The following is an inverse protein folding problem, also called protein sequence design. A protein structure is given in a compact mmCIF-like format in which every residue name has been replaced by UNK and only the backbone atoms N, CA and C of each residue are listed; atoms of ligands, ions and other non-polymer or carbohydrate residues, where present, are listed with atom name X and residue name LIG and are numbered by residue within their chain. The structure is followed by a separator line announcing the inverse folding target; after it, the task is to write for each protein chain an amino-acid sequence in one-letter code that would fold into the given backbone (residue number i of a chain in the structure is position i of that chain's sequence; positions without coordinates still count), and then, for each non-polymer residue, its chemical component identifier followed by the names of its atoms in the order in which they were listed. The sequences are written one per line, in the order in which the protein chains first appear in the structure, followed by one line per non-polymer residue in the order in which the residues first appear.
data_IF_300808237274
#
_entry.id   IF_300808237274
#
_cell.length_a   1.000
_cell.length_b   1.000
_cell.length_c   1.000
_cell.angle_alpha   90.00
_cell.angle_beta   90.00
_cell.angle_gamma   90.00
#
_symmetry.space_group_name_H-M   'P 1'
#
loop_
_entity.id
_entity.type
_entity.pdbx_description
1 polymer ?
#
# COMPACT_ATOMS: atom_id res chain seq x y z
N UNK A 1 23.64 -49.98 -50.29
CA UNK A 1 23.90 -49.00 -50.77
C UNK A 1 23.80 -48.02 -50.47
N UNK A 2 24.86 -47.02 -49.56
CA UNK A 2 24.75 -46.12 -48.67
C UNK A 2 24.40 -44.55 -48.94
N UNK A 3 23.60 -44.19 -48.81
CA UNK A 3 23.14 -42.57 -49.60
C UNK A 3 24.24 -41.59 -48.24
N UNK A 4 25.16 -41.25 -48.72
CA UNK A 4 25.82 -40.34 -48.94
C UNK A 4 25.16 -38.66 -48.35
N UNK A 5 25.05 -38.28 -47.51
CA UNK A 5 24.89 -36.59 -47.38
C UNK A 5 25.75 -35.58 -47.85
N UNK A 6 25.26 -34.70 -48.58
CA UNK A 6 25.95 -33.68 -49.58
C UNK A 6 26.03 -32.71 -48.16
N UNK A 7 27.43 -32.49 -48.06
CA UNK A 7 27.45 -31.07 -47.00
C UNK A 7 27.71 -29.72 -48.21
N UNK A 8 27.00 -28.91 -47.72
CA UNK A 8 26.27 -27.41 -48.04
C UNK A 8 28.14 -26.98 -48.14
N UNK A 9 28.28 -25.93 -49.18
CA UNK A 9 29.07 -25.14 -49.20
C UNK A 9 28.96 -24.13 -48.72
N UNK A 10 30.33 -23.11 -48.08
CA UNK A 10 29.67 -21.95 -47.26
C UNK A 10 29.25 -21.32 -48.22
N UNK A 11 29.46 -20.85 -49.42
CA UNK A 11 28.88 -19.79 -50.53
C UNK A 11 27.43 -20.30 -50.78
N UNK A 12 26.80 -21.64 -50.96
CA UNK A 12 25.27 -21.68 -50.60
C UNK A 12 24.64 -22.10 -49.45
N UNK A 13 25.06 -21.78 -48.28
CA UNK A 13 24.94 -21.11 -46.73
C UNK A 13 24.89 -19.99 -47.04
N UNK A 14 25.70 -19.26 -47.65
CA UNK A 14 25.76 -17.52 -47.72
C UNK A 14 24.84 -16.87 -48.77
N UNK A 15 23.96 -17.83 -49.31
CA UNK A 15 23.58 -17.36 -50.83
C UNK A 15 22.19 -17.68 -50.58
N UNK A 16 22.02 -18.87 -49.39
CA UNK A 16 20.39 -19.60 -48.71
C UNK A 16 20.18 -18.20 -47.05
N UNK A 17 21.15 -17.64 -46.75
CA UNK A 17 21.38 -16.41 -45.57
C UNK A 17 20.71 -15.56 -46.44
N UNK A 18 21.42 -14.81 -47.21
CA UNK A 18 21.19 -13.96 -48.32
C UNK A 18 19.70 -13.88 -48.59
N UNK A 19 19.21 -14.61 -48.87
CA UNK A 19 17.80 -15.04 -49.31
C UNK A 19 16.71 -15.09 -48.09
N UNK A 20 16.97 -15.59 -46.80
CA UNK A 20 16.23 -14.98 -46.31
C UNK A 20 16.26 -14.06 -45.11
N UNK A 21 17.19 -12.83 -45.95
CA UNK A 21 17.24 -11.48 -45.32
C UNK A 21 16.60 -10.73 -46.36
N UNK A 22 16.76 -11.30 -47.47
CA UNK A 22 16.10 -10.29 -48.66
C UNK A 22 14.70 -10.75 -48.80
N UNK A 23 13.54 -11.01 -47.55
CA UNK A 23 12.46 -11.63 -47.29
C UNK A 23 11.58 -10.66 -47.35
N UNK A 24 11.42 -9.71 -48.87
CA UNK A 24 10.69 -8.72 -49.58
C UNK A 24 9.04 -9.27 -49.08
N UNK A 25 9.05 -9.28 -47.59
CA UNK A 25 7.02 -10.28 -47.29
C UNK A 25 6.44 -8.94 -47.60
N UNK A 26 5.43 -9.21 -48.58
CA UNK A 26 3.86 -9.11 -48.78
C UNK A 26 3.85 -8.13 -47.76
N UNK A 27 4.12 -6.81 -48.02
CA UNK A 27 2.87 -5.44 -47.13
C UNK A 27 1.92 -5.79 -46.59
N UNK A 28 1.80 -6.23 -45.96
CA UNK A 28 0.20 -6.41 -45.25
C UNK A 28 -0.39 -4.76 -44.86
N UNK A 29 -1.43 -4.39 -44.92
CA UNK A 29 -2.17 -2.89 -44.53
C UNK A 29 -1.74 -3.17 -43.22
N UNK A 30 -1.58 -4.24 -42.32
CA UNK A 30 -1.95 -4.06 -40.79
C UNK A 30 -1.38 -3.44 -40.02
N UNK A 31 -0.57 -2.22 -40.28
CA UNK A 31 0.16 -1.18 -39.48
C UNK A 31 -1.04 -0.06 -39.04
N UNK A 32 -1.46 0.03 -40.39
CA UNK A 32 -2.44 1.49 -40.15
C UNK A 32 -3.77 1.15 -39.27
N UNK A 33 -3.85 -0.24 -39.14
CA UNK A 33 -5.45 -0.57 -38.71
C UNK A 33 -4.69 -0.83 -37.18
N UNK A 34 -3.73 -1.33 -36.80
CA UNK A 34 -3.36 -1.20 -35.34
C UNK A 34 -2.92 -0.01 -34.88
N UNK A 35 -2.30 1.30 -35.19
CA UNK A 35 -1.81 2.19 -35.06
C UNK A 35 -3.17 3.00 -34.76
N UNK A 36 -4.70 2.96 -35.83
CA UNK A 36 -5.47 3.45 -35.49
C UNK A 36 -6.59 3.21 -34.23
N UNK A 37 -6.48 1.25 -33.94
CA UNK A 37 -7.38 1.23 -32.69
C UNK A 37 -6.02 1.88 -31.26
N UNK A 38 -5.05 1.62 -31.60
CA UNK A 38 -3.85 2.26 -30.40
C UNK A 38 -4.49 3.44 -30.01
N UNK A 39 -4.75 4.53 -30.93
CA UNK A 39 -4.96 6.07 -30.98
C UNK A 39 -6.40 6.04 -30.55
N UNK A 40 -7.08 5.38 -30.85
CA UNK A 40 -8.62 5.10 -30.17
C UNK A 40 -8.66 5.23 -28.83
N UNK A 41 -7.97 3.62 -28.15
CA UNK A 41 -7.62 3.43 -26.89
C UNK A 41 -6.96 4.72 -26.21
N UNK A 42 -6.16 5.63 -26.43
CA UNK A 42 -5.39 6.21 -25.77
C UNK A 42 -6.32 7.56 -25.64
N UNK A 43 -7.01 7.79 -26.64
CA UNK A 43 -8.28 9.01 -26.24
C UNK A 43 -9.12 8.39 -25.48
N UNK A 44 -9.54 7.11 -25.18
CA UNK A 44 -10.53 6.76 -24.65
C UNK A 44 -10.41 6.77 -23.13
N UNK A 45 -9.16 6.10 -22.77
CA UNK A 45 -7.98 6.10 -21.70
C UNK A 45 -7.85 7.60 -20.89
N UNK A 46 -7.91 8.61 -22.11
CA UNK A 46 -7.67 10.34 -21.25
C UNK A 46 -9.22 10.99 -21.07
N UNK A 47 -10.15 10.37 -21.83
CA UNK A 47 -11.07 11.29 -21.62
C UNK A 47 -12.01 10.55 -20.43
N UNK A 48 -11.57 9.49 -19.85
CA UNK A 48 -12.05 8.21 -19.21
C UNK A 48 -11.79 8.86 -17.30
N UNK A 49 -10.17 9.15 -17.82
CA UNK A 49 -9.52 10.08 -16.30
C UNK A 49 -9.86 11.33 -15.93
N UNK A 50 -10.68 11.74 -16.38
CA UNK A 50 -10.42 13.36 -16.79
C UNK A 50 -12.20 13.50 -16.01
N UNK A 51 -12.60 12.59 -16.09
CA UNK A 51 -14.43 12.40 -15.40
C UNK A 51 -14.34 11.57 -14.30
N UNK A 52 -13.06 11.02 -13.49
CA UNK A 52 -12.74 10.38 -12.06
C UNK A 52 -12.98 11.21 -11.31
N UNK A 53 -14.05 11.14 -10.49
CA UNK A 53 -13.94 12.29 -9.06
C UNK A 53 -12.60 11.44 -8.07
N UNK A 54 -11.46 12.13 -8.32
CA UNK A 54 -10.53 11.62 -7.36
C UNK A 54 -10.89 11.62 -5.78
N UNK A 55 -11.24 10.08 -5.48
CA UNK A 55 -11.92 10.45 -4.23
C UNK A 55 -11.33 11.54 -3.34
N UNK A 56 -11.88 12.02 -2.61
CA UNK A 56 -11.85 12.99 -1.28
C UNK A 56 -11.16 11.84 -0.50
N UNK A 57 -9.63 12.09 -0.39
CA UNK A 57 -9.73 11.27 0.96
C UNK A 57 -10.31 11.21 2.13
N UNK A 58 -11.00 10.53 1.92
CA UNK A 58 -12.39 10.12 3.08
C UNK A 58 -11.79 11.04 4.37
N UNK A 59 -12.95 11.86 4.82
CA UNK A 59 -12.90 12.20 6.46
C UNK A 59 -13.34 10.45 6.59
N UNK A 60 -12.30 9.84 7.60
CA UNK A 60 -13.37 8.57 8.44
C UNK A 60 -13.88 9.39 9.48
N UNK A 61 -15.08 9.13 9.38
CA UNK A 61 -16.40 9.62 9.83
C UNK A 61 -15.92 9.25 11.67
N UNK A 62 -15.61 10.17 12.70
CA UNK A 62 -15.56 10.15 14.13
C UNK A 62 -16.80 9.85 14.51
N UNK A 63 -17.58 8.61 13.90
CA UNK A 63 -18.80 8.18 14.57
C UNK A 63 -18.33 6.75 15.19
N UNK A 64 -18.32 7.16 16.61
CA UNK A 64 -17.77 5.82 17.43
C UNK A 64 -16.90 5.89 18.25
N UNK A 65 -15.69 7.62 18.24
CA UNK A 65 -14.73 7.90 19.27
C UNK A 65 -15.61 8.82 20.18
N UNK A 66 -15.80 7.60 21.85
CA UNK A 66 -16.54 8.93 22.66
C UNK A 66 -15.06 9.25 23.75
N UNK A 67 -14.55 10.76 23.42
CA UNK A 67 -13.63 11.21 24.17
C UNK A 67 -15.20 12.14 25.05
N UNK A 68 -14.92 11.95 26.42
CA UNK A 68 -15.50 12.92 27.51
C UNK A 68 -14.27 14.28 27.49
N UNK A 69 -14.39 15.69 27.27
CA UNK A 69 -13.28 16.70 27.27
C UNK A 69 -12.35 16.25 28.00
N UNK A 70 -12.81 16.02 29.23
CA UNK A 70 -11.80 15.98 30.56
C UNK A 70 -11.40 14.59 30.62
N UNK A 71 -11.95 12.73 29.92
CA UNK A 71 -11.60 12.02 30.45
C UNK A 71 -9.93 11.78 29.48
N UNK A 72 -9.45 10.97 30.97
CA UNK A 72 -8.01 10.56 30.88
C UNK A 72 -7.88 9.48 29.88
N UNK A 73 -8.65 8.95 28.45
CA UNK A 73 -8.95 8.28 28.08
C UNK A 73 -9.67 8.50 26.68
N UNK A 74 -9.36 7.89 25.84
CA UNK A 74 -10.33 7.47 24.53
C UNK A 74 -10.53 6.11 23.73
N UNK A 75 -12.03 6.01 23.70
CA UNK A 75 -13.13 5.16 24.17
C UNK A 75 -13.57 4.73 22.65
N UNK A 76 -13.28 3.60 22.71
CA UNK A 76 -13.50 2.66 20.39
C UNK A 76 -14.92 1.63 21.24
N UNK A 77 -16.17 1.47 20.41
CA UNK A 77 -16.67 0.59 20.62
C UNK A 77 -16.25 -0.55 20.01
N UNK A 78 -16.14 -1.74 20.40
CA UNK A 78 -15.46 -2.70 19.73
C UNK A 78 -15.65 -3.36 18.13
N UNK A 79 -17.27 -2.78 17.97
CA UNK A 79 -18.01 -3.31 16.82
C UNK A 79 -17.23 -2.77 15.96
N UNK A 80 -16.64 -1.42 16.01
CA UNK A 80 -16.49 -0.49 15.05
C UNK A 80 -15.19 -1.48 13.91
N UNK A 81 -14.50 -2.65 14.73
CA UNK A 81 -13.29 -3.28 13.75
C UNK A 81 -13.42 -4.54 13.07
N UNK A 82 -14.65 -4.98 13.60
CA UNK A 82 -15.55 -6.49 13.33
C UNK A 82 -15.25 -6.50 11.50
N UNK A 83 -14.99 -5.55 10.98
CA UNK A 83 -14.42 -5.88 9.49
C UNK A 83 -13.38 -6.06 9.38
N UNK A 84 -12.32 -6.27 10.41
CA UNK A 84 -11.14 -6.04 10.10
C UNK A 84 -10.28 -5.03 9.41
N UNK A 85 -10.88 -4.31 9.25
CA UNK A 85 -10.51 -3.01 8.44
C UNK A 85 -9.57 -1.84 9.15
N UNK A 86 -8.29 -1.30 9.04
CA UNK A 86 -7.69 -0.40 9.75
C UNK A 86 -7.76 1.00 9.74
N UNK A 87 -8.29 1.36 11.11
CA UNK A 87 -8.69 2.63 11.55
C UNK A 87 -7.59 3.38 11.73
N UNK A 88 -7.78 4.49 11.47
CA UNK A 88 -6.54 5.71 11.41
C UNK A 88 -7.31 6.70 12.24
N UNK A 89 -6.90 7.41 13.55
CA UNK A 89 -7.29 8.16 14.32
C UNK A 89 -5.66 9.05 14.45
N UNK A 90 -6.28 10.35 15.14
CA UNK A 90 -5.41 11.08 15.39
C UNK A 90 -5.69 11.64 16.86
N UNK A 91 -4.62 11.98 17.37
CA UNK A 91 -4.55 12.89 18.91
C UNK A 91 -4.10 14.32 18.94
N UNK A 92 -4.00 15.39 18.95
CA UNK A 92 -3.47 16.60 18.99
C UNK A 92 -3.00 17.26 20.42
N UNK A 93 -1.72 17.40 20.70
CA UNK A 93 -1.28 17.65 21.64
C UNK A 93 -0.73 18.95 21.28
N UNK A 94 -0.86 20.10 21.60
CA UNK A 94 -0.34 21.35 21.22
C UNK A 94 -0.76 21.65 20.17
N UNK A 95 0.86 21.40 19.12
CA UNK A 95 1.35 22.03 17.98
C UNK A 95 1.18 20.61 17.06
N UNK A 96 1.31 19.34 17.89
CA UNK A 96 1.57 18.06 17.53
C UNK A 96 0.81 17.14 17.51
N UNK A 97 0.16 16.34 16.06
CA UNK A 97 -0.44 15.60 15.72
C UNK A 97 0.12 14.19 15.77
N UNK A 98 -0.46 13.40 16.75
CA UNK A 98 0.31 11.96 16.84
C UNK A 98 -0.45 10.69 15.72
N UNK A 99 -0.76 10.28 15.15
CA UNK A 99 -1.33 8.97 14.19
C UNK A 99 -1.28 7.84 14.98
N UNK A 100 -2.03 7.21 15.03
CA UNK A 100 -2.27 5.28 14.96
C UNK A 100 -3.44 5.08 14.14
N UNK A 101 -3.44 3.76 14.44
CA UNK A 101 -4.31 2.92 14.04
C UNK A 101 -4.41 1.76 14.58
N UNK A 102 -5.90 1.28 14.50
CA UNK A 102 -6.71 0.40 15.12
C UNK A 102 -6.78 -0.74 14.00
N UNK A 103 -6.90 -2.03 14.12
CA UNK A 103 -7.47 -3.22 13.29
C UNK A 103 -8.26 -4.13 14.52
N UNK A 104 -9.10 -4.82 14.26
CA UNK A 104 -9.52 -6.19 14.09
C UNK A 104 -8.34 -7.65 13.72
N UNK A 105 -7.25 -8.15 13.96
CA UNK A 105 -6.58 -9.13 13.07
C UNK A 105 -7.38 -10.59 12.80
N UNK A 106 -6.67 -11.00 11.99
CA UNK A 106 -7.04 -12.45 11.72
C UNK A 106 -7.54 -13.36 12.42
N UNK A 107 -6.58 -13.17 14.05
CA UNK A 107 -6.72 -14.39 14.82
C UNK A 107 -8.16 -13.52 16.18
N UNK A 108 -8.88 -12.27 15.19
CA UNK A 108 -9.51 -12.07 16.07
C UNK A 108 -9.27 -11.08 16.98
N UNK A 109 -8.04 -11.24 17.47
CA UNK A 109 -7.53 -9.73 18.71
C UNK A 109 -8.00 -8.57 18.11
N UNK A 110 -7.97 -7.11 18.79
CA UNK A 110 -7.79 -6.01 18.07
C UNK A 110 -6.80 -5.29 18.86
N UNK A 111 -5.86 -4.91 17.55
CA UNK A 111 -4.72 -4.13 17.93
C UNK A 111 -4.56 -2.91 17.47
N UNK A 112 -3.93 -2.11 18.11
CA UNK A 112 -3.09 -0.58 17.99
C UNK A 112 -1.97 -0.46 18.06
N UNK A 113 -1.44 0.37 16.94
CA UNK A 113 0.00 1.10 16.68
C UNK A 113 -0.20 2.63 16.30
N UNK A 114 1.23 2.70 16.94
CA UNK A 114 1.35 4.35 15.86
C UNK A 114 1.65 4.25 14.88
N UNK A 115 0.97 5.12 13.76
CA UNK A 115 1.22 5.38 12.08
C UNK A 115 2.94 5.33 12.02
N UNK A 116 3.86 5.40 12.40
CA UNK A 116 4.98 5.31 12.62
C UNK A 116 6.27 4.01 12.93
N UNK A 117 7.08 3.84 13.15
CA UNK A 117 8.31 2.81 13.51
C UNK A 117 10.16 3.63 13.64
N UNK A 118 10.43 3.03 14.60
CA UNK A 118 11.80 3.57 14.65
C UNK A 118 12.55 4.01 13.85
N UNK A 119 12.44 3.62 12.67
CA UNK A 119 13.43 3.47 11.38
C UNK A 119 12.76 4.75 10.29
N UNK A 120 11.33 4.10 10.13
CA UNK A 120 10.62 5.45 8.89
C UNK A 120 10.09 6.49 9.05
N UNK A 121 9.79 6.70 10.51
CA UNK A 121 8.94 7.70 10.99
C UNK A 121 9.32 9.21 10.34
N UNK A 122 10.71 9.68 10.24
CA UNK A 122 10.98 11.05 9.47
C UNK A 122 10.72 11.05 8.44
N UNK A 123 10.10 9.44 7.54
CA UNK A 123 9.28 10.39 6.18
C UNK A 123 7.81 10.65 6.50
N UNK A 124 7.19 10.00 7.59
CA UNK A 124 6.12 10.50 7.62
C UNK A 124 4.60 10.12 7.15
N UNK A 125 5.06 8.88 6.20
CA UNK A 125 4.28 8.57 5.21
C UNK A 125 3.14 7.18 5.83
N UNK A 126 3.47 6.54 6.93
CA UNK A 126 2.70 5.68 7.64
C UNK A 126 2.24 4.56 7.47
N UNK A 127 1.70 3.83 7.42
CA UNK A 127 1.12 2.17 7.41
C UNK A 127 -0.53 2.23 6.36
N UNK A 128 -0.17 1.70 5.59
CA UNK A 128 -1.37 1.23 4.87
C UNK A 128 -1.98 -0.33 4.48
N UNK A 129 -3.34 -0.82 5.20
CA UNK A 129 -3.56 -2.21 5.39
C UNK A 129 -4.02 -2.61 3.58
N UNK A 130 -3.84 -3.69 3.38
CA UNK A 130 -3.54 -4.41 2.11
C UNK A 130 -3.81 -6.07 2.31
N UNK A 131 -5.17 -6.40 2.21
CA UNK A 131 -5.57 -7.86 2.70
C UNK A 131 -5.40 -7.95 4.00
N UNK A 132 -4.75 -9.14 4.64
CA UNK A 132 -3.66 -8.81 6.46
C UNK A 132 -3.55 -8.73 6.52
N UNK A 133 -2.36 -7.54 5.65
CA UNK A 133 -1.10 -7.16 5.89
C UNK A 133 -1.26 -5.66 6.21
N UNK A 134 -0.45 -5.35 7.31
CA UNK A 134 -0.17 -3.52 7.08
C UNK A 134 1.18 -3.28 6.17
N UNK A 135 1.12 -2.49 5.70
CA UNK A 135 2.17 -2.34 4.44
C UNK A 135 2.70 -0.55 4.87
N UNK A 136 4.11 -0.47 5.18
CA UNK A 136 4.81 0.59 5.30
C UNK A 136 4.96 1.76 4.03
N UNK A 137 3.98 2.67 3.82
CA UNK A 137 4.12 3.40 3.11
C UNK A 137 5.33 4.25 2.61
N UNK A 138 6.46 3.81 3.18
CA UNK A 138 8.03 4.72 2.79
C UNK A 138 8.74 3.56 2.39
N UNK A 139 9.39 2.17 2.87
CA UNK A 139 9.94 1.04 2.43
C UNK A 139 9.18 -0.29 2.13
N UNK A 140 7.88 -0.11 1.93
CA UNK A 140 7.08 -1.08 1.31
C UNK A 140 7.22 -2.33 2.18
N UNK A 141 7.98 -2.64 3.05
CA UNK A 141 7.80 -3.65 4.14
C UNK A 141 6.34 -4.00 4.65
N UNK A 142 6.03 -5.34 4.85
CA UNK A 142 4.89 -6.15 5.00
C UNK A 142 4.39 -6.55 6.46
N UNK A 143 3.53 -6.16 6.99
CA UNK A 143 3.32 -7.02 8.70
C UNK A 143 1.98 -7.74 8.44
N UNK A 144 1.82 -8.93 8.94
CA UNK A 144 0.88 -9.77 8.95
C UNK A 144 0.44 -9.14 9.99
N UNK A 145 -1.54 -8.82 10.24
CA UNK A 145 -2.17 -8.44 11.12
C UNK A 145 -1.70 -9.13 12.44
N UNK A 146 -1.57 -10.25 12.41
CA UNK A 146 -1.02 -11.18 14.09
C UNK A 146 -0.11 -10.40 14.71
N UNK A 147 1.29 -9.73 14.02
CA UNK A 147 1.81 -9.25 14.09
C UNK A 147 1.99 -7.76 14.60
N UNK A 148 1.03 -7.18 14.89
CA UNK A 148 0.91 -5.78 15.05
C UNK A 148 0.72 -5.86 16.00
N UNK A 149 1.07 -4.74 17.05
CA UNK A 149 1.54 -4.47 18.64
C UNK A 149 2.13 -5.48 19.46
N UNK A 150 2.23 -6.85 19.25
CA UNK A 150 3.21 -8.03 19.30
C UNK A 150 4.54 -7.76 19.45
N UNK A 151 5.23 -7.78 17.92
CA UNK A 151 6.43 -7.43 17.03
C UNK A 151 6.95 -5.84 17.43
N UNK A 152 8.05 -5.92 18.58
CA UNK A 152 8.29 -4.36 18.62
C UNK A 152 9.93 -4.08 17.98
N UNK A 153 9.90 -2.65 17.66
CA UNK A 153 11.27 -2.35 17.03
C UNK A 153 11.42 -2.24 15.82
N UNK A 154 12.41 -1.39 15.72
CA UNK A 154 12.88 -2.02 14.34
C UNK A 154 11.61 -0.86 13.27
N UNK A 155 11.74 -1.84 12.19
CA UNK A 155 10.56 -1.27 10.70
C UNK A 155 9.23 -1.96 11.49
N UNK A 156 9.01 -2.57 12.63
CA UNK A 156 6.97 -3.08 12.62
C UNK A 156 6.81 -1.73 13.54
N UNK A 157 5.47 -1.60 13.01
CA UNK A 157 4.64 -0.34 13.45
C UNK A 157 4.91 -0.41 14.97
N UNK A 158 5.17 0.99 15.77
CA UNK A 158 5.42 1.11 17.18
C UNK A 158 4.02 0.27 17.81
N UNK A 159 3.96 -0.69 18.71
CA UNK A 159 2.92 -0.85 19.79
C UNK A 159 2.58 0.37 20.28
N UNK A 160 1.43 0.63 20.45
CA UNK A 160 -0.17 1.34 21.54
C UNK A 160 -0.19 0.52 22.64
N UNK A 161 0.01 0.72 23.63
CA UNK A 161 -1.23 0.10 24.81
C UNK A 161 -2.71 0.19 24.71
N UNK A 162 -3.30 -0.72 24.86
CA UNK A 162 -4.63 -0.70 25.18
C UNK A 162 -5.56 -1.40 25.92
N UNK A 163 -7.02 -1.59 26.16
CA UNK A 163 -7.47 -2.70 27.00
C UNK A 163 -8.03 -2.65 26.20
N UNK A 164 -9.09 -4.44 26.58
CA UNK A 164 -10.55 -4.47 26.28
C UNK A 164 -11.35 -4.18 27.56
N UNK A 165 -12.61 -3.64 27.79
CA UNK A 165 -13.32 -3.73 28.83
C UNK A 165 -14.56 -3.66 28.31
N UNK A 166 -15.59 -5.22 28.86
CA UNK A 166 -16.42 -5.32 28.16
C UNK A 166 -16.53 -4.79 26.79
N UNK A 167 -17.32 -4.44 25.94
CA UNK A 167 -17.86 -3.84 24.36
C UNK A 167 -16.69 -3.03 24.01
N UNK A 168 -15.90 -2.57 24.75
CA UNK A 168 -15.04 -1.05 24.86
C UNK A 168 -13.78 -1.22 24.66
N UNK A 169 -12.84 -1.03 23.53
CA UNK A 169 -12.08 -0.77 23.33
C UNK A 169 -11.30 0.63 24.06
N UNK A 170 -10.18 0.69 25.28
CA UNK A 170 -9.93 1.57 25.44
C UNK A 170 -8.52 1.88 25.66
N UNK A 171 -7.95 3.17 25.13
CA UNK A 171 -6.79 3.70 25.09
C UNK A 171 -6.50 4.53 26.33
N UNK A 172 -5.28 4.89 26.84
CA UNK A 172 -4.83 6.02 27.91
C UNK A 172 -4.46 7.33 26.55
N UNK A 173 -4.58 8.03 27.19
CA UNK A 173 -4.21 9.72 26.36
C UNK A 173 -3.07 9.23 26.67
N UNK A 174 -2.13 9.25 27.75
CA UNK A 174 -0.82 9.66 28.13
C UNK A 174 0.00 8.16 27.30
N UNK A 175 -0.94 7.04 27.13
CA UNK A 175 -0.11 5.91 26.18
C UNK A 175 0.05 6.73 24.58
N UNK A 176 -1.27 7.17 24.00
CA UNK A 176 -1.21 7.99 22.96
C UNK A 176 0.36 8.98 22.75
N UNK A 177 0.19 9.81 23.67
CA UNK A 177 1.24 11.01 23.66
C UNK A 177 2.76 10.33 23.88
N UNK A 178 3.03 9.48 24.48
CA UNK A 178 4.37 8.60 24.67
C UNK A 178 4.77 8.52 22.90
N UNK A 179 3.66 8.21 22.02
CA UNK A 179 3.95 8.25 20.87
C UNK A 179 4.53 9.60 20.29
N UNK A 180 4.66 10.81 20.54
CA UNK A 180 4.83 12.05 20.22
C UNK A 180 6.21 12.12 19.87
N UNK A 181 7.52 11.34 19.83
CA UNK A 181 8.58 11.50 19.32
C UNK A 181 8.81 10.91 17.61
N UNK A 182 7.49 10.28 17.25
CA UNK A 182 7.73 9.98 15.92
C UNK A 182 6.91 10.66 15.19
N UNK A 183 6.52 11.80 15.39
CA UNK A 183 5.65 12.68 14.74
C UNK A 183 5.84 13.77 14.90
N UNK A 184 7.40 14.59 15.57
CA UNK A 184 7.86 15.62 15.17
C UNK A 184 8.70 15.58 13.80
N UNK A 185 8.10 16.30 13.02
CA UNK A 185 8.89 16.69 11.36
C UNK A 185 9.36 18.24 11.51
N UNK A 186 9.63 19.06 12.60
CA UNK A 186 10.29 20.27 12.46
C UNK A 186 11.16 20.13 11.94
N UNK A 187 12.64 19.17 11.86
CA UNK A 187 13.41 18.81 11.62
C UNK A 187 13.77 18.37 9.80
N UNK A 188 12.41 18.00 9.03
CA UNK A 188 12.65 18.01 7.27
C UNK A 188 12.96 19.30 6.85
N UNK A 189 14.83 19.64 6.89
CA UNK A 189 15.24 20.24 5.69
C UNK A 189 14.78 19.27 4.43
#
# INVERSE_FOLDING_TARGET
MSKKKRKMTSAEIRSAKKAAVLNEGKRSKLPLIAIGLCAVFIAAGATMVTLAPFGKSGAVGTSGVTSAPDSDQVEYAVHLFDDGKARHYRYTVGNQTITYFILKSSDGVIRAAFDACDVCWPAGKGYVQVGDQMICRNCGRKFDSVRINEVKGGCNPAPLNRRIESDTLIIQKADIVEGIRYFNFSNKA
#
